data_IF_465757589029
#
_entry.id   IF_465757589029
#
_cell.length_a   1.000
_cell.length_b   1.000
_cell.length_c   1.000
_cell.angle_alpha   90.00
_cell.angle_beta   90.00
_cell.angle_gamma   90.00
#
_symmetry.space_group_name_H-M   'P 1'
#
loop_
_entity.id
_entity.type
_entity.pdbx_description
1 polymer ?
#
# COMPACT_ATOMS: atom_id res chain seq x y z
N UNK A 1 -6.85 -29.05 28.77
CA UNK A 1 -7.58 -29.22 29.80
C UNK A 1 -8.06 -30.25 30.37
N UNK A 2 -9.18 -30.58 31.44
CA UNK A 2 -9.36 -31.46 31.66
C UNK A 2 -10.90 -31.13 32.00
N UNK A 3 -12.06 -31.46 31.27
CA UNK A 3 -13.63 -31.58 31.62
C UNK A 3 -13.16 -32.10 32.70
N UNK A 4 -14.29 -31.52 34.36
CA UNK A 4 -14.66 -32.80 35.27
C UNK A 4 -16.58 -32.08 35.50
N UNK A 5 -16.81 -33.03 36.04
CA UNK A 5 -18.83 -32.87 35.68
C UNK A 5 -18.50 -32.33 37.42
N UNK A 6 -19.31 -31.34 37.93
CA UNK A 6 -19.53 -30.77 38.94
C UNK A 6 -20.74 -31.08 39.83
N UNK A 7 -21.06 -32.16 39.14
CA UNK A 7 -23.12 -32.50 39.33
C UNK A 7 -22.82 -34.40 38.98
N UNK A 8 -23.78 -34.75 38.73
CA UNK A 8 -23.89 -35.82 38.03
C UNK A 8 -23.64 -35.45 36.62
N UNK A 9 -22.68 -36.47 36.03
CA UNK A 9 -22.08 -36.51 34.83
C UNK A 9 -23.26 -37.05 33.50
N UNK A 10 -23.50 -36.12 32.59
CA UNK A 10 -24.49 -36.15 31.57
C UNK A 10 -23.84 -37.70 30.77
N UNK A 11 -25.03 -38.74 30.07
CA UNK A 11 -24.56 -39.59 29.20
C UNK A 11 -24.63 -39.17 27.57
N UNK A 12 -23.28 -39.41 26.83
CA UNK A 12 -23.58 -39.13 25.56
C UNK A 12 -23.30 -40.39 24.41
N UNK A 13 -24.98 -40.31 23.68
CA UNK A 13 -25.11 -41.21 23.18
C UNK A 13 -25.12 -41.12 21.72
N UNK A 14 -24.27 -41.91 20.69
CA UNK A 14 -23.69 -42.12 19.88
C UNK A 14 -24.46 -43.00 18.71
N UNK A 15 -24.59 -43.74 18.16
CA UNK A 15 -25.25 -44.92 17.28
C UNK A 15 -24.80 -46.11 18.06
N UNK A 16 -23.64 -46.55 18.15
CA UNK A 16 -23.41 -48.02 18.80
C UNK A 16 -22.15 -47.36 20.05
N UNK A 17 -22.16 -47.00 20.57
CA UNK A 17 -21.38 -46.33 21.64
C UNK A 17 -22.09 -45.19 22.65
N UNK A 18 -21.77 -45.88 24.03
CA UNK A 18 -22.47 -44.70 25.25
C UNK A 18 -21.24 -44.39 25.97
N UNK A 19 -21.08 -43.37 26.24
CA UNK A 19 -19.91 -42.27 26.79
C UNK A 19 -20.13 -41.65 27.89
N UNK A 20 -19.46 -41.55 28.99
CA UNK A 20 -19.50 -39.96 30.15
C UNK A 20 -19.57 -38.69 28.88
N UNK A 21 -19.99 -37.87 29.49
CA UNK A 21 -20.22 -36.22 28.99
C UNK A 21 -18.64 -35.75 29.08
N UNK A 22 -17.98 -36.12 30.18
CA UNK A 22 -16.81 -36.05 30.52
C UNK A 22 -15.39 -36.67 29.66
N UNK A 23 -15.95 -37.86 29.60
CA UNK A 23 -14.83 -38.62 28.45
C UNK A 23 -15.03 -37.90 27.25
N UNK A 24 -16.38 -37.77 26.56
CA UNK A 24 -16.58 -37.14 25.39
C UNK A 24 -15.63 -35.87 24.92
N UNK A 25 -15.91 -35.24 26.14
CA UNK A 25 -15.60 -33.79 25.85
C UNK A 25 -13.76 -34.15 25.96
N UNK A 26 -13.64 -34.77 26.98
CA UNK A 26 -11.92 -34.68 26.62
C UNK A 26 -11.06 -35.94 26.07
N UNK A 27 -12.25 -36.31 24.94
CA UNK A 27 -11.25 -36.97 23.80
C UNK A 27 -11.55 -36.28 22.54
N UNK A 28 -12.64 -35.73 22.33
CA UNK A 28 -13.12 -34.88 21.10
C UNK A 28 -12.87 -33.20 21.25
N UNK A 29 -12.58 -32.63 22.58
CA UNK A 29 -12.84 -31.19 22.71
C UNK A 29 -13.89 -30.68 22.43
N UNK A 30 -13.87 -29.46 23.51
CA UNK A 30 -15.10 -28.31 22.99
C UNK A 30 -14.99 -27.25 22.46
N UNK A 31 -15.64 -26.82 21.26
CA UNK A 31 -15.90 -25.35 20.79
C UNK A 31 -17.10 -25.04 21.10
N UNK A 32 -16.99 -23.42 21.62
CA UNK A 32 -17.68 -22.70 21.76
C UNK A 32 -17.69 -21.02 20.85
N UNK A 33 -18.75 -20.92 20.43
CA UNK A 33 -18.78 -19.87 19.55
C UNK A 33 -19.54 -18.57 20.40
N UNK A 34 -18.48 -17.85 21.07
CA UNK A 34 -19.14 -16.59 21.77
C UNK A 34 -20.00 -15.79 20.91
N UNK A 35 -20.50 -14.33 21.01
CA UNK A 35 -20.43 -13.12 20.23
C UNK A 35 -19.14 -12.83 19.96
N UNK A 36 -19.75 -11.38 18.78
CA UNK A 36 -18.31 -10.87 18.65
C UNK A 36 -17.25 -11.66 17.95
N UNK A 37 -17.71 -12.79 17.31
CA UNK A 37 -16.64 -13.76 16.70
C UNK A 37 -15.53 -14.45 17.51
N UNK A 38 -15.86 -14.09 18.63
CA UNK A 38 -15.26 -14.69 19.57
C UNK A 38 -14.93 -16.47 19.89
N UNK A 39 -14.03 -17.39 19.36
CA UNK A 39 -14.35 -18.51 19.42
C UNK A 39 -13.00 -19.40 20.36
N UNK A 40 -13.61 -20.24 21.48
CA UNK A 40 -12.58 -20.78 22.48
C UNK A 40 -13.03 -22.27 22.00
N UNK A 41 -11.04 -22.85 21.35
CA UNK A 41 -10.90 -23.89 20.86
C UNK A 41 -10.62 -24.31 21.81
N UNK A 42 -10.22 -25.98 21.63
CA UNK A 42 -9.57 -26.72 22.70
C UNK A 42 -8.03 -26.41 22.60
N UNK A 43 -7.20 -26.72 23.64
CA UNK A 43 -7.68 -27.03 24.90
C UNK A 43 -8.06 -25.71 25.93
N UNK A 44 -8.78 -25.41 25.10
CA UNK A 44 -9.46 -23.84 25.71
C UNK A 44 -8.79 -22.38 25.51
N UNK A 45 -8.04 -22.55 24.08
CA UNK A 45 -7.43 -21.16 23.88
C UNK A 45 -9.06 -19.89 23.38
N UNK A 46 -9.00 -19.18 23.78
CA UNK A 46 -9.96 -17.81 23.02
C UNK A 46 -8.87 -17.52 22.03
N UNK A 47 -9.45 -17.15 21.01
CA UNK A 47 -9.19 -16.76 19.73
C UNK A 47 -10.12 -15.56 19.51
N UNK A 48 -9.86 -14.31 19.93
CA UNK A 48 -10.73 -12.98 19.76
C UNK A 48 -10.34 -12.11 18.72
N UNK A 49 -11.14 -11.73 17.49
CA UNK A 49 -10.65 -10.55 16.51
C UNK A 49 -10.18 -9.24 17.42
N UNK A 50 -8.90 -8.96 16.76
CA UNK A 50 -8.44 -7.23 17.21
C UNK A 50 -9.34 -6.53 16.76
N UNK A 51 -9.90 -6.17 17.18
CA UNK A 51 -10.85 -4.58 16.81
C UNK A 51 -10.15 -3.32 17.68
N UNK A 52 -9.61 -3.86 17.80
CA UNK A 52 -8.37 -2.29 18.41
C UNK A 52 -7.39 -1.76 17.57
N UNK A 53 -7.19 -2.29 16.42
CA UNK A 53 -5.87 -1.29 15.37
C UNK A 53 -6.21 0.04 15.11
N UNK A 54 -5.45 0.61 16.01
CA UNK A 54 -5.65 2.15 15.47
C UNK A 54 -5.56 2.60 14.00
N UNK A 55 -6.55 3.45 13.55
CA UNK A 55 -6.66 4.29 12.19
C UNK A 55 -5.08 4.46 12.03
N UNK A 56 -5.00 5.25 10.39
CA UNK A 56 -3.76 5.22 10.18
C UNK A 56 -2.91 6.43 11.07
N UNK A 57 -1.63 6.41 11.71
CA UNK A 57 -1.19 7.24 12.55
C UNK A 57 -1.07 8.47 11.75
N UNK A 58 -1.82 10.05 12.11
CA UNK A 58 -1.88 11.06 11.57
C UNK A 58 -0.94 11.66 11.29
N UNK A 59 0.05 11.37 12.40
CA UNK A 59 1.94 11.91 12.14
C UNK A 59 2.41 11.74 11.18
N UNK A 60 2.32 10.05 10.89
CA UNK A 60 3.01 9.95 9.79
C UNK A 60 2.16 11.01 7.85
N UNK A 61 1.83 11.56 8.24
CA UNK A 61 0.86 12.27 7.06
C UNK A 61 1.83 13.46 6.93
N UNK A 62 2.06 13.27 5.13
CA UNK A 62 3.09 14.14 4.90
C UNK A 62 2.90 15.49 4.08
N UNK A 63 2.84 17.03 5.08
CA UNK A 63 1.92 17.65 4.12
C UNK A 63 3.20 18.68 2.98
N UNK A 64 2.57 18.59 2.58
CA UNK A 64 3.13 19.45 0.72
C UNK A 64 2.40 21.14 0.99
N UNK A 65 3.36 21.82 0.29
CA UNK A 65 2.57 23.24 0.27
C UNK A 65 2.47 23.18 -1.15
N UNK A 66 1.45 22.97 -1.42
CA UNK A 66 0.23 22.83 -2.87
C UNK A 66 -0.01 24.52 -3.77
N UNK A 67 0.46 25.31 -2.99
CA UNK A 67 0.73 27.18 -3.20
C UNK A 67 0.87 27.00 -4.60
N UNK A 68 0.18 27.56 -5.86
CA UNK A 68 0.27 27.49 -7.14
C UNK A 68 0.23 26.06 -7.58
N UNK A 69 -0.56 25.44 -7.29
CA UNK A 69 -0.57 24.03 -8.02
C UNK A 69 -2.42 24.14 -8.14
N UNK A 70 -2.69 23.93 -9.56
CA UNK A 70 -3.88 23.69 -9.87
C UNK A 70 -4.29 22.57 -9.11
N UNK A 71 -5.55 22.15 -8.40
CA UNK A 71 -5.70 20.86 -7.65
C UNK A 71 -6.43 19.87 -8.70
N UNK A 72 -7.17 20.89 -9.83
CA UNK A 72 -7.80 19.89 -10.23
C UNK A 72 -7.15 19.25 -12.27
N UNK A 73 -5.76 19.51 -11.61
CA UNK A 73 -4.24 19.03 -13.06
C UNK A 73 -3.90 17.94 -12.13
N UNK A 74 -4.16 16.74 -12.77
CA UNK A 74 -3.37 15.51 -12.08
C UNK A 74 -2.04 15.99 -12.80
N UNK A 75 -1.88 15.27 -13.87
CA UNK A 75 -0.30 15.22 -14.47
C UNK A 75 0.14 16.35 -15.06
N UNK A 76 1.55 16.65 -15.24
CA UNK A 76 2.26 17.51 -15.71
C UNK A 76 1.99 17.65 -17.17
N UNK A 77 1.65 16.37 -18.31
CA UNK A 77 1.35 16.34 -19.86
C UNK A 77 2.91 16.07 -20.19
N UNK A 78 2.60 16.07 -21.55
CA UNK A 78 3.99 16.19 -22.79
C UNK A 78 4.75 17.56 -22.62
N UNK A 79 4.15 18.38 -22.02
CA UNK A 79 4.49 20.07 -22.03
C UNK A 79 4.93 20.22 -20.79
N UNK A 80 5.18 19.24 -19.35
CA UNK A 80 5.49 19.53 -18.52
C UNK A 80 5.22 20.27 -17.66
N UNK A 81 3.77 20.70 -17.34
CA UNK A 81 3.31 22.07 -16.64
C UNK A 81 3.34 21.91 -15.65
N UNK A 82 4.57 23.30 -15.02
CA UNK A 82 4.92 23.08 -13.39
C UNK A 82 3.67 23.34 -12.81
N UNK A 83 1.77 23.57 -12.59
CA UNK A 83 1.40 23.62 -11.56
C UNK A 83 0.33 22.37 -11.25
N UNK A 84 0.76 21.46 -11.74
CA UNK A 84 0.12 20.32 -11.21
C UNK A 84 0.36 19.19 -10.09
N UNK A 85 -0.58 18.66 -9.64
CA UNK A 85 0.05 17.72 -9.07
C UNK A 85 0.95 17.09 -9.05
N UNK A 86 1.12 15.71 -9.96
CA UNK A 86 2.11 15.33 -10.48
C UNK A 86 3.61 16.16 -10.60
N UNK A 87 3.52 17.40 -11.10
CA UNK A 87 5.21 18.06 -11.32
C UNK A 87 5.78 18.57 -9.68
N UNK A 88 4.63 19.03 -8.65
CA UNK A 88 4.96 19.35 -7.50
C UNK A 88 5.24 18.03 -6.87
N UNK A 89 4.67 16.98 -6.61
CA UNK A 89 4.48 15.22 -6.86
C UNK A 89 6.72 15.14 -7.08
N UNK A 90 6.83 15.53 -8.48
CA UNK A 90 8.01 14.86 -8.58
C UNK A 90 9.19 16.11 -7.82
N UNK A 91 9.03 17.10 -8.04
CA UNK A 91 9.67 17.93 -7.17
C UNK A 91 9.63 17.33 -5.11
N UNK A 92 9.11 17.25 -4.54
CA UNK A 92 9.13 16.60 -3.66
C UNK A 92 9.92 14.85 -3.39
N UNK A 93 9.59 14.23 -4.70
CA UNK A 93 10.42 12.84 -5.10
C UNK A 93 12.09 13.09 -5.07
N UNK A 94 12.12 13.95 -5.69
CA UNK A 94 13.54 14.71 -6.14
C UNK A 94 14.62 14.91 -5.01
N UNK A 95 13.96 15.88 -3.97
CA UNK A 95 14.74 15.92 -2.30
C UNK A 95 14.69 15.06 -1.83
N UNK A 96 13.89 13.87 -1.41
CA UNK A 96 14.31 12.94 -0.73
C UNK A 96 15.15 12.57 -0.62
N UNK A 97 16.01 12.32 -1.83
CA UNK A 97 17.08 12.01 -2.23
C UNK A 97 17.64 12.06 -3.36
N UNK A 98 19.12 11.62 -3.43
CA UNK A 98 19.85 11.58 -4.95
C UNK A 98 19.94 10.17 -6.02
N UNK A 99 18.36 10.41 -6.69
CA UNK A 99 18.03 9.53 -7.43
C UNK A 99 19.01 9.13 -8.66
N UNK A 100 19.31 7.64 -9.16
CA UNK A 100 20.00 7.59 -10.20
C UNK A 100 18.61 7.76 -11.68
N UNK A 101 17.53 7.67 -10.94
CA UNK A 101 16.50 7.77 -12.39
C UNK A 101 15.36 7.63 -11.31
N UNK A 102 14.51 9.02 -12.25
CA UNK A 102 13.01 9.41 -12.00
C UNK A 102 12.38 9.40 -13.21
N UNK A 103 11.48 8.79 -13.69
CA UNK A 103 10.43 8.34 -14.75
C UNK A 103 8.84 8.69 -14.41
N UNK A 104 8.11 9.71 -15.24
CA UNK A 104 7.24 10.02 -15.27
C UNK A 104 6.37 8.82 -16.53
N UNK A 105 6.06 8.02 -15.51
CA UNK A 105 4.95 7.20 -16.25
C UNK A 105 3.43 6.84 -16.14
N UNK A 106 3.23 8.61 -15.99
CA UNK A 106 1.47 8.27 -16.11
C UNK A 106 0.45 7.80 -17.63
N UNK A 107 0.30 7.14 -17.99
CA UNK A 107 -0.41 6.59 -18.96
C UNK A 107 -0.71 5.29 -18.99
N UNK A 108 -1.62 4.86 -19.10
CA UNK A 108 -2.87 3.96 -18.92
C UNK A 108 -1.96 2.47 -18.73
N UNK A 109 -2.36 1.56 -17.94
CA UNK A 109 -1.36 0.45 -17.51
C UNK A 109 -0.08 0.78 -17.39
N UNK A 110 -0.02 2.02 -16.48
CA UNK A 110 1.13 2.13 -15.63
C UNK A 110 2.02 1.09 -14.22
N UNK A 111 2.84 1.98 -14.51
CA UNK A 111 3.78 0.62 -12.72
C UNK A 111 3.06 1.92 -11.82
N UNK A 112 3.08 3.48 -11.78
CA UNK A 112 3.23 4.34 -11.05
C UNK A 112 3.05 5.81 -11.99
N UNK A 113 2.41 6.87 -11.54
CA UNK A 113 2.79 8.17 -11.73
C UNK A 113 3.99 8.59 -11.98
N UNK A 114 4.81 8.21 -11.08
CA UNK A 114 5.98 8.59 -10.53
C UNK A 114 6.71 7.63 -10.61
N UNK A 115 8.20 7.31 -10.74
CA UNK A 115 8.89 6.12 -10.52
C UNK A 115 10.05 6.23 -9.56
N UNK A 116 10.59 6.25 -9.14
CA UNK A 116 12.10 6.86 -8.48
C UNK A 116 12.97 5.53 -8.19
N UNK A 117 14.12 5.63 -8.87
CA UNK A 117 15.29 4.48 -8.15
C UNK A 117 16.06 5.28 -8.05
N UNK A 118 17.14 4.53 -6.85
CA UNK A 118 18.70 4.61 -6.77
C UNK A 118 19.13 3.28 -5.91
N UNK A 119 20.27 3.04 -6.32
CA UNK A 119 21.26 2.18 -5.55
C UNK A 119 22.29 2.57 -4.32
N UNK A 120 22.36 2.01 -3.47
CA UNK A 120 23.16 2.91 -2.25
C UNK A 120 23.57 2.05 -0.99
N UNK A 121 24.87 1.74 -1.28
CA UNK A 121 25.53 0.46 -0.58
C UNK A 121 25.26 -1.14 -1.50
N UNK A 122 24.62 -1.83 -0.59
CA UNK A 122 23.47 -3.29 -1.43
C UNK A 122 22.07 -3.20 -1.22
N UNK A 123 21.31 -2.19 -1.45
CA UNK A 123 20.23 -1.84 -1.73
C UNK A 123 19.92 -1.50 -3.24
N UNK A 124 18.94 -1.74 -3.42
CA UNK A 124 18.29 -0.63 -4.60
C UNK A 124 16.92 -0.47 -3.87
N UNK A 125 16.78 0.84 -3.78
CA UNK A 125 15.87 1.95 -3.65
C UNK A 125 14.29 2.25 -4.58
N UNK A 126 13.34 1.74 -4.31
CA UNK A 126 11.95 1.85 -5.30
C UNK A 126 11.18 2.33 -4.70
N UNK A 127 11.01 3.95 -5.59
CA UNK A 127 9.73 4.42 -5.03
C UNK A 127 8.94 4.40 -6.24
N UNK A 128 7.50 4.32 -5.55
CA UNK A 128 6.47 4.24 -6.46
C UNK A 128 5.27 5.33 -5.92
N UNK A 129 5.27 6.60 -6.81
CA UNK A 129 4.09 7.64 -6.34
C UNK A 129 3.11 7.66 -7.32
N UNK A 130 1.81 7.36 -6.39
CA UNK A 130 0.55 7.59 -7.60
C UNK A 130 -0.02 8.81 -6.93
N UNK A 131 -0.31 9.48 -8.24
CA UNK A 131 -1.01 11.03 -7.72
C UNK A 131 -2.28 11.00 -8.04
N UNK A 132 -3.15 12.01 -7.39
CA UNK A 132 -4.61 12.24 -7.38
C UNK A 132 -5.34 13.65 -7.32
N UNK A 133 -5.70 13.84 -8.83
CA UNK A 133 -6.11 15.56 -8.61
C UNK A 133 -7.58 15.16 -7.45
N UNK A 134 -8.42 16.46 -7.46
CA UNK A 134 -9.07 16.69 -6.63
C UNK A 134 -10.37 17.31 -7.42
N UNK A 135 -11.40 16.43 -7.00
CA UNK A 135 -12.60 16.07 -8.07
C UNK A 135 -13.18 17.52 -7.82
N UNK A 136 -13.17 18.52 -8.94
CA UNK A 136 -13.75 19.23 -9.00
C UNK A 136 -12.93 21.12 -8.13
N UNK A 137 -11.52 20.26 -7.89
CA UNK A 137 -10.44 21.75 -7.72
C UNK A 137 -10.76 22.43 -6.31
N UNK A 138 -11.59 21.19 -5.24
CA UNK A 138 -12.10 22.29 -4.36
C UNK A 138 -11.68 20.96 -2.99
N UNK A 139 -10.70 21.98 -2.31
CA UNK A 139 -10.44 20.23 -0.85
C UNK A 139 -12.25 19.87 -0.40
N UNK A 140 -12.28 18.73 0.02
CA UNK A 140 -13.36 18.26 0.49
C UNK A 140 -13.19 16.87 1.35
N UNK A 141 -13.52 16.67 2.26
CA UNK A 141 -13.04 15.57 3.55
C UNK A 141 -13.84 14.49 2.82
N UNK A 142 -13.81 14.14 1.86
CA UNK A 142 -14.45 12.67 0.77
C UNK A 142 -13.12 11.28 1.08
N UNK A 143 -13.82 10.61 1.40
CA UNK A 143 -12.92 9.12 1.38
C UNK A 143 -12.94 9.07 0.26
N UNK A 144 -13.87 8.86 -0.47
CA UNK A 144 -14.38 8.59 -2.10
C UNK A 144 -12.92 9.27 -3.08
N UNK A 145 -12.01 10.39 -2.74
CA UNK A 145 -11.08 10.75 -3.56
C UNK A 145 -9.72 9.89 -3.24
N UNK A 146 -10.02 9.01 -2.05
CA UNK A 146 -9.15 7.62 -1.47
C UNK A 146 -9.04 6.86 -2.58
N UNK A 147 -10.20 6.28 -2.45
CA UNK A 147 -10.01 4.92 -2.76
C UNK A 147 -9.67 4.53 -4.08
N UNK A 148 -9.31 5.32 -5.50
CA UNK A 148 -8.74 5.25 -6.47
C UNK A 148 -7.31 5.17 -6.15
N UNK A 149 -6.88 6.05 -5.73
CA UNK A 149 -5.30 5.58 -5.17
C UNK A 149 -4.56 5.12 -4.55
N UNK A 150 -5.50 4.26 -3.36
CA UNK A 150 -5.00 3.50 -2.50
C UNK A 150 -5.30 2.11 -3.66
N UNK A 151 -5.89 2.34 -4.18
CA UNK A 151 -6.54 0.96 -5.45
C UNK A 151 -4.88 0.82 -5.74
N UNK A 152 -4.26 1.80 -6.12
CA UNK A 152 -3.21 1.69 -7.02
C UNK A 152 -1.96 1.54 -6.09
N UNK A 153 -2.10 1.98 -5.38
CA UNK A 153 -1.14 1.64 -4.22
C UNK A 153 -0.95 0.52 -3.83
N UNK A 154 -1.85 -0.54 -3.39
CA UNK A 154 -2.22 -1.82 -3.34
C UNK A 154 -1.81 -2.74 -4.68
N UNK A 155 -2.38 -2.08 -5.74
CA UNK A 155 -1.66 -3.07 -6.95
C UNK A 155 -0.64 -2.52 -7.31
N UNK A 156 0.24 -1.87 -6.75
CA UNK A 156 1.64 -1.40 -7.18
C UNK A 156 2.40 -2.52 -6.26
N UNK A 157 1.83 -2.81 -5.47
CA UNK A 157 2.78 -4.12 -4.58
C UNK A 157 2.74 -5.46 -5.58
N UNK A 158 2.52 -5.66 -6.67
CA UNK A 158 2.82 -7.07 -7.73
C UNK A 158 4.49 -6.48 -7.88
N UNK A 159 4.45 -5.46 -7.98
CA UNK A 159 5.96 -5.08 -8.92
C UNK A 159 7.43 -5.69 -7.89
N UNK A 160 7.24 -5.49 -6.71
CA UNK A 160 8.00 -6.12 -5.45
C UNK A 160 8.25 -7.74 -5.34
N UNK A 161 7.11 -8.28 -6.24
CA UNK A 161 7.16 -10.25 -6.40
C UNK A 161 8.23 -10.08 -7.77
N UNK A 162 7.91 -8.91 -8.80
CA UNK A 162 9.28 -9.27 -9.90
C UNK A 162 9.80 -8.16 -10.47
N UNK A 163 10.80 -8.27 -9.96
CA UNK A 163 12.17 -6.73 -9.82
C UNK A 163 12.17 -7.10 -11.50
N UNK A 164 12.40 -8.35 -12.36
CA UNK A 164 12.79 -8.05 -13.71
C UNK A 164 11.82 -7.97 -14.28
N UNK A 165 10.29 -8.22 -13.81
CA UNK A 165 9.63 -7.62 -14.93
C UNK A 165 9.32 -6.23 -14.91
N UNK A 166 9.43 -5.72 -13.35
CA UNK A 166 8.89 -4.27 -13.26
C UNK A 166 9.98 -3.34 -14.18
N UNK A 167 11.44 -4.04 -14.83
CA UNK A 167 12.56 -3.16 -14.68
C UNK A 167 12.04 -3.08 -16.72
N UNK A 168 11.76 -4.35 -16.92
CA UNK A 168 11.38 -4.63 -18.51
C UNK A 168 9.92 -4.25 -18.70
N UNK A 169 9.48 -3.73 -18.23
CA UNK A 169 7.90 -3.11 -18.55
C UNK A 169 8.39 -1.40 -18.48
N UNK A 170 9.15 -1.05 -17.85
CA UNK A 170 9.40 0.51 -17.30
C UNK A 170 10.12 0.67 -18.65
N UNK A 171 11.44 -0.50 -19.01
CA UNK A 171 12.03 -0.43 -20.49
C UNK A 171 11.28 0.01 -21.54
N UNK A 172 10.19 -1.03 -22.12
CA UNK A 172 9.18 -0.89 -23.15
C UNK A 172 8.45 0.11 -22.73
N UNK A 173 7.58 0.80 -21.71
CA UNK A 173 7.19 1.55 -21.73
C UNK A 173 7.65 3.00 -22.32
N UNK A 174 8.67 3.18 -21.50
CA UNK A 174 9.81 4.49 -21.77
C UNK A 174 9.90 4.67 -23.26
N UNK A 175 10.78 3.32 -24.45
CA UNK A 175 10.51 3.63 -25.84
C UNK A 175 9.74 4.05 -26.14
N UNK A 176 8.43 2.98 -26.33
CA UNK A 176 6.98 3.56 -26.68
C UNK A 176 6.37 5.08 -26.67
N UNK A 177 6.91 5.26 -25.68
CA UNK A 177 6.56 7.12 -25.16
C UNK A 177 7.51 7.71 -26.35
N UNK A 178 8.22 7.49 -26.51
CA UNK A 178 9.79 8.21 -27.26
C UNK A 178 9.36 7.77 -28.85
N UNK A 179 9.02 6.78 -29.11
CA UNK A 179 8.80 6.31 -30.42
C UNK A 179 6.90 6.82 -30.70
N UNK A 180 6.17 7.27 -30.04
CA UNK A 180 5.03 7.57 -29.84
C UNK A 180 5.53 9.80 -30.10
N UNK A 181 5.55 10.01 -28.79
CA UNK A 181 5.28 11.52 -29.07
C UNK A 181 7.09 11.85 -29.34
N UNK A 182 7.90 11.25 -29.29
CA UNK A 182 9.02 11.96 -29.60
C UNK A 182 9.38 12.61 -28.30
N UNK A 183 8.80 12.04 -27.15
CA UNK A 183 9.44 12.89 -25.57
C UNK A 183 9.41 11.59 -24.76
N UNK A 184 10.79 11.86 -23.98
CA UNK A 184 10.83 10.82 -22.66
C UNK A 184 10.50 11.32 -21.27
N UNK A 185 10.18 9.75 -20.95
CA UNK A 185 9.11 10.13 -19.51
C UNK A 185 10.54 10.29 -18.14
N UNK A 186 11.74 10.28 -18.44
CA UNK A 186 12.67 10.56 -17.84
C UNK A 186 12.91 11.65 -17.32
N UNK A 187 12.85 12.05 -15.88
CA UNK A 187 12.51 13.49 -15.35
C UNK A 187 14.21 13.40 -14.41
N UNK A 188 14.99 12.64 -14.76
CA UNK A 188 16.43 12.46 -13.87
C UNK A 188 16.60 10.76 -14.62
N UNK A 189 18.45 10.86 -15.04
CA UNK A 189 19.15 9.94 -15.57
C UNK A 189 18.15 9.40 -16.98
N UNK A 190 18.71 8.40 -17.52
CA UNK A 190 18.24 8.12 -18.98
C UNK A 190 18.23 6.64 -18.82
N UNK A 191 18.16 6.35 -20.52
CA UNK A 191 17.98 4.86 -20.39
C UNK A 191 19.35 3.61 -20.14
N UNK A 192 20.51 4.30 -20.40
CA UNK A 192 21.47 3.36 -19.69
C UNK A 192 21.97 3.67 -18.20
N UNK A 193 21.26 4.74 -17.31
CA UNK A 193 21.26 4.92 -15.80
C UNK A 193 20.02 3.39 -15.55
N UNK A 194 19.25 3.37 -16.37
CA UNK A 194 17.85 2.52 -16.10
C UNK A 194 18.74 0.83 -16.70
N UNK A 195 19.40 0.66 -17.47
CA UNK A 195 19.71 -0.89 -17.84
C UNK A 195 20.90 -0.46 -16.55
N UNK A 196 21.71 0.01 -16.17
CA UNK A 196 22.67 -0.32 -15.13
C UNK A 196 22.29 -0.56 -13.60
N UNK A 197 20.93 0.05 -13.19
CA UNK A 197 20.14 -0.87 -12.38
C UNK A 197 19.42 -1.41 -12.22
N UNK A 198 18.71 -2.21 -13.75
CA UNK A 198 18.28 -3.29 -13.92
C UNK A 198 19.46 -4.58 -13.89
N UNK A 199 20.61 -4.42 -14.43
CA UNK A 199 21.40 -5.31 -13.69
C UNK A 199 22.33 -5.45 -12.39
N UNK A 200 21.92 -3.99 -11.44
CA UNK A 200 22.60 -4.18 -10.50
C UNK A 200 21.33 -5.35 -9.45
N UNK A 201 20.23 -4.46 -9.63
CA UNK A 201 18.89 -5.31 -9.31
C UNK A 201 18.89 -6.86 -8.80
N UNK A 202 19.58 -7.38 -9.36
CA UNK A 202 20.23 -9.12 -9.31
C UNK A 202 20.46 -9.21 -8.53
N UNK A 203 21.47 -8.31 -7.60
CA UNK A 203 22.37 -8.73 -6.74
C UNK A 203 22.18 -8.25 -5.58
N UNK A 204 21.22 -6.96 -5.44
CA UNK A 204 20.57 -6.06 -4.42
C UNK A 204 19.32 -6.77 -3.94
N UNK A 205 19.78 -6.50 -1.94
CA UNK A 205 18.08 -6.43 -1.28
C UNK A 205 17.50 -5.22 -2.33
N UNK A 206 16.57 -5.02 -1.91
CA UNK A 206 15.63 -3.99 -2.70
C UNK A 206 14.29 -3.53 -1.56
N UNK A 207 14.08 -2.72 -1.12
CA UNK A 207 13.45 -1.62 -0.53
C UNK A 207 12.21 -1.21 -1.53
N UNK A 208 10.84 -0.95 -1.13
CA UNK A 208 10.06 -0.46 -1.55
C UNK A 208 9.41 0.83 -0.78
N UNK A 209 8.77 1.96 -1.55
CA UNK A 209 8.36 2.72 -0.68
C UNK A 209 6.92 3.25 -1.54
N UNK A 210 5.79 2.70 -1.65
CA UNK A 210 4.51 3.20 -1.77
C UNK A 210 3.92 4.20 -1.82
N UNK A 211 4.27 5.08 -2.38
CA UNK A 211 3.22 6.73 -1.96
C UNK A 211 2.08 7.45 -2.47
N UNK A 212 1.59 7.79 -1.87
CA UNK A 212 0.20 8.61 -2.76
C UNK A 212 0.11 9.92 -2.19
N UNK A 213 0.06 11.07 -3.41
CA UNK A 213 -0.60 11.77 -3.18
C UNK A 213 -2.02 12.59 -3.39
N UNK A 214 -2.42 13.34 -2.30
CA UNK A 214 -3.52 13.68 -3.10
C UNK A 214 -3.89 15.20 -2.20
N UNK A 215 -3.84 15.98 -2.91
CA UNK A 215 -3.56 17.53 -2.01
C UNK A 215 -5.17 17.72 -1.53
N UNK A 216 -6.22 16.82 -1.67
CA UNK A 216 -7.58 16.87 -1.35
C UNK A 216 -7.64 16.45 0.13
N UNK A 217 -6.91 15.80 0.48
CA UNK A 217 -6.47 15.47 2.10
C UNK A 217 -5.76 16.57 2.67
N UNK A 218 -6.75 16.79 4.07
CA UNK A 218 -6.15 17.93 4.69
C UNK A 218 -5.32 17.24 6.33
N UNK A 219 -4.14 17.11 6.42
CA UNK A 219 -3.73 16.89 7.70
C UNK A 219 -4.32 17.14 9.04
N UNK A 220 -4.63 18.62 8.98
CA UNK A 220 -5.14 18.84 10.40
C UNK A 220 -7.22 18.64 9.93
N UNK A 221 -7.08 18.21 8.87
CA UNK A 221 -8.84 18.12 9.18
C UNK A 221 -9.16 17.15 8.44
N UNK A 222 -8.43 15.75 8.25
CA UNK A 222 -8.36 14.34 7.55
C UNK A 222 -9.45 13.76 8.62
N UNK A 223 -10.16 13.01 8.15
CA UNK A 223 -11.59 12.17 8.98
C UNK A 223 -11.00 10.47 9.08
N UNK A 224 -12.23 9.97 10.29
CA UNK A 224 -11.51 8.87 11.22
C UNK A 224 -11.52 7.87 9.25
N UNK A 225 -12.50 8.03 8.94
CA UNK A 225 -13.04 6.51 7.68
C UNK A 225 -11.66 7.17 6.08
N UNK A 226 -11.06 8.04 6.36
CA UNK A 226 -10.33 8.55 5.38
C UNK A 226 -9.08 7.65 6.24
N UNK A 227 -8.70 7.86 7.67
CA UNK A 227 -7.56 7.47 8.61
C UNK A 227 -7.38 5.34 8.47
N UNK A 228 -8.83 5.08 8.50
CA UNK A 228 -9.31 3.60 8.49
C UNK A 228 -8.58 2.94 7.06
N UNK A 229 -9.13 3.83 5.75
CA UNK A 229 -8.91 3.63 4.36
C UNK A 229 -7.36 3.20 4.16
N UNK A 230 -6.98 4.44 5.13
CA UNK A 230 -4.79 5.00 4.73
C UNK A 230 -4.04 3.79 5.08
N UNK A 231 -4.54 2.95 6.97
CA UNK A 231 -4.36 1.94 7.53
C UNK A 231 -4.31 0.70 6.76
N UNK A 232 -5.88 0.85 6.58
CA UNK A 232 -6.04 -1.14 5.40
C UNK A 232 -4.92 -0.77 4.51
N UNK A 233 -4.57 0.22 3.59
CA UNK A 233 -3.79 0.33 2.61
C UNK A 233 -2.37 0.05 3.10
N UNK A 234 -2.08 0.50 4.28
CA UNK A 234 -0.34 0.86 4.94
C UNK A 234 -0.34 -1.04 5.41
N UNK A 235 -1.53 -1.54 5.84
CA UNK A 235 -0.99 -2.95 6.67
C UNK A 235 -1.34 -4.07 4.76
N UNK A 236 -1.70 -3.68 3.73
CA UNK A 236 -1.98 -4.49 2.94
C UNK A 236 -0.57 -4.40 2.09
N UNK A 237 0.08 -2.82 1.50
CA UNK A 237 1.47 -2.58 1.43
C UNK A 237 2.19 -3.44 2.28
N UNK A 238 2.34 -3.32 3.38
CA UNK A 238 3.67 -3.68 4.57
C UNK A 238 3.10 -5.77 4.09
N UNK A 239 2.42 -6.14 4.16
CA UNK A 239 1.86 -7.35 4.29
C UNK A 239 2.27 -8.43 3.12
N UNK A 240 2.34 -7.62 2.07
CA UNK A 240 2.41 -8.05 0.43
C UNK A 240 3.12 -7.86 0.26
N UNK A 241 4.23 -6.93 0.20
CA UNK A 241 5.34 -6.25 -0.25
C UNK A 241 6.30 -5.89 0.69
N UNK A 242 6.32 -5.89 2.02
CA UNK A 242 7.02 -5.66 2.72
C UNK A 242 8.03 -3.78 2.58
N UNK A 243 6.90 -2.83 2.25
CA UNK A 243 7.52 -1.81 1.99
C UNK A 243 6.56 -0.96 3.08
N UNK A 244 7.16 0.32 2.61
CA UNK A 244 7.17 1.25 3.89
C UNK A 244 5.50 1.92 2.79
N UNK A 245 5.03 2.78 3.20
CA UNK A 245 3.55 3.67 2.62
C UNK A 245 3.77 4.83 3.36
N UNK A 246 3.44 5.57 2.56
CA UNK A 246 3.73 7.56 2.60
C UNK A 246 2.05 8.16 1.90
N UNK A 247 2.34 8.99 2.44
CA UNK A 247 0.63 10.05 2.36
C UNK A 247 0.94 11.11 1.91
N UNK A 248 1.19 12.18 0.77
CA UNK A 248 1.44 13.26 0.69
C UNK A 248 -0.13 13.89 0.72
N UNK A 249 -0.44 15.09 0.99
CA UNK A 249 -1.08 15.70 1.67
C UNK A 249 -1.04 17.65 1.90
N UNK A 250 -1.97 18.03 1.68
CA UNK A 250 -2.22 18.96 1.79
C UNK A 250 -2.29 19.38 3.80
N UNK A 251 -1.40 20.43 4.00
CA UNK A 251 -1.39 21.18 5.61
C UNK A 251 -2.51 21.25 6.49
#
# INVERSE_FOLDING_TARGET
MQFAPIGEDATVSLRKQSSTLCEFLNETGLQVFFEMDAVMIPPAMLLKPDRTIPPFDRTKLIALDWTGISLSVESQGVERRPDSVQARTIKHVRSLADWDVIIDDDTSGEIADIVAMRVDGDTLYVHLTHCKYVTGGQVRKQVEDLYEVCGQAQKSTQWRRNIPLLFKRLIKRQRRKVERTGHTGFMQGDFSALYILEDKARMLKTEFTIAVAQPGVTKSGISPAQLELLASTEVYVYETAYASFEVYCNS
#
